data_IF_272058248227
#
_entry.id   IF_272058248227
#
_cell.length_a   1.000
_cell.length_b   1.000
_cell.length_c   1.000
_cell.angle_alpha   90.00
_cell.angle_beta   90.00
_cell.angle_gamma   90.00
#
_symmetry.space_group_name_H-M   'P 1'
#
loop_
_entity.id
_entity.type
_entity.pdbx_description
1 polymer ?
#
# COMPACT_ATOMS: atom_id res chain seq x y z
N UNK A 1 -17.57 -6.56 3.44
CA UNK A 1 -15.97 -6.39 2.77
C UNK A 1 -14.69 -6.35 3.55
N UNK A 2 -14.74 -5.45 4.31
CA UNK A 2 -13.39 -6.11 5.16
C UNK A 2 -13.06 -7.27 5.71
N UNK A 3 -13.78 -7.94 6.11
CA UNK A 3 -13.89 -9.48 6.78
C UNK A 3 -13.09 -10.35 5.84
N UNK A 4 -14.07 -10.39 4.10
CA UNK A 4 -13.20 -10.79 3.04
C UNK A 4 -11.56 -10.81 2.57
N UNK A 5 -11.89 -9.44 2.58
CA UNK A 5 -10.30 -8.91 2.42
C UNK A 5 -8.90 -9.67 3.25
N UNK A 6 -9.63 -9.83 4.82
CA UNK A 6 -8.47 -10.21 5.41
C UNK A 6 -8.91 -12.15 5.07
N UNK A 7 -9.39 -12.22 4.77
CA UNK A 7 -9.58 -14.11 4.90
C UNK A 7 -8.76 -14.30 3.68
N UNK A 8 -8.53 -13.50 2.19
CA UNK A 8 -8.20 -13.55 1.45
C UNK A 8 -6.55 -13.24 1.60
N UNK A 9 -6.21 -12.62 2.48
CA UNK A 9 -5.06 -12.48 2.58
C UNK A 9 -4.89 -13.49 3.61
N UNK A 10 -4.98 -13.90 4.40
CA UNK A 10 -5.14 -15.32 4.96
C UNK A 10 -4.72 -16.60 4.57
N UNK A 11 -5.66 -16.90 3.70
CA UNK A 11 -5.26 -17.78 2.63
C UNK A 11 -4.32 -17.62 1.64
N UNK A 12 -3.70 -16.81 1.33
CA UNK A 12 -2.71 -15.95 0.73
C UNK A 12 -1.31 -16.68 1.34
N UNK A 13 -1.31 -15.85 2.62
CA UNK A 13 -0.18 -16.47 3.65
C UNK A 13 -0.53 -18.00 3.96
N UNK A 14 -1.14 -18.93 4.11
CA UNK A 14 -1.25 -20.18 4.02
C UNK A 14 -0.35 -20.89 3.24
N UNK A 15 -0.96 -20.66 2.01
CA UNK A 15 -0.10 -21.19 0.61
C UNK A 15 1.04 -20.94 0.50
N UNK A 16 1.88 -19.80 0.52
CA UNK A 16 3.14 -19.03 0.07
C UNK A 16 3.84 -19.07 1.48
N UNK A 17 3.32 -18.85 2.56
CA UNK A 17 4.43 -18.90 3.67
C UNK A 17 5.00 -20.07 4.17
N UNK A 18 4.29 -21.09 4.48
CA UNK A 18 5.00 -23.15 4.31
C UNK A 18 5.97 -23.21 2.99
N UNK A 19 5.63 -22.86 1.85
CA UNK A 19 6.66 -22.99 0.74
C UNK A 19 8.11 -21.47 1.30
N UNK A 20 7.82 -21.00 1.96
CA UNK A 20 9.41 -20.19 1.77
C UNK A 20 9.48 -20.28 3.45
N UNK A 21 9.25 -20.92 4.08
CA UNK A 21 9.48 -21.53 5.48
C UNK A 21 10.10 -23.05 5.53
N UNK A 22 9.84 -23.93 4.50
CA UNK A 22 10.08 -24.85 4.33
C UNK A 22 11.76 -24.91 3.30
N UNK A 23 11.76 -24.09 2.61
CA UNK A 23 12.96 -23.58 2.08
C UNK A 23 14.31 -22.72 2.70
N UNK A 24 13.63 -22.54 4.37
CA UNK A 24 14.38 -21.51 4.84
C UNK A 24 15.03 -20.52 4.51
N UNK A 25 14.01 -19.63 3.52
CA UNK A 25 13.84 -18.33 2.82
C UNK A 25 13.31 -17.46 3.63
N UNK A 26 13.88 -16.85 4.53
CA UNK A 26 13.48 -16.17 6.08
C UNK A 26 13.51 -14.82 5.70
N UNK A 27 14.41 -14.10 4.35
CA UNK A 27 14.48 -12.83 4.34
C UNK A 27 13.42 -12.21 3.20
N UNK A 28 13.08 -13.38 2.49
CA UNK A 28 11.55 -13.61 1.63
C UNK A 28 10.51 -13.31 2.50
N UNK A 29 10.55 -14.48 3.41
CA UNK A 29 9.09 -14.72 3.94
C UNK A 29 8.97 -13.08 4.67
N UNK A 30 9.98 -12.56 4.92
CA UNK A 30 9.61 -10.98 5.67
C UNK A 30 9.39 -10.06 4.60
N UNK A 31 9.81 -10.17 3.39
CA UNK A 31 9.38 -9.26 2.87
C UNK A 31 7.85 -9.63 2.05
N UNK A 32 7.64 -10.72 1.99
CA UNK A 32 6.07 -11.25 1.54
C UNK A 32 5.59 -11.08 2.96
N UNK A 33 5.60 -11.03 3.77
CA UNK A 33 4.49 -11.08 5.07
C UNK A 33 4.83 -9.47 5.17
N UNK A 34 5.11 -8.34 5.02
CA UNK A 34 4.97 -7.12 4.74
C UNK A 34 4.62 -6.50 3.54
N UNK A 35 4.93 -6.95 2.88
CA UNK A 35 4.11 -6.36 1.46
C UNK A 35 2.57 -6.52 1.41
N UNK A 36 2.32 -8.45 2.07
CA UNK A 36 0.94 -8.93 1.88
C UNK A 36 0.42 -7.93 3.19
N UNK A 37 0.97 -8.01 4.22
CA UNK A 37 0.55 -6.83 5.59
C UNK A 37 0.13 -5.49 4.82
N UNK A 38 0.98 -4.50 4.03
CA UNK A 38 0.54 -3.26 3.66
C UNK A 38 -0.54 -3.47 3.11
N UNK A 39 -1.09 -4.82 2.00
CA UNK A 39 -1.66 -4.75 0.91
C UNK A 39 -3.02 -5.10 1.60
N UNK A 40 -3.23 -5.52 2.55
CA UNK A 40 -4.53 -5.74 3.26
C UNK A 40 -4.96 -4.70 4.09
N UNK A 41 -3.70 -3.81 4.69
CA UNK A 41 -4.14 -2.56 5.50
C UNK A 41 -4.53 -1.81 5.11
N UNK A 42 -3.90 -1.41 3.30
CA UNK A 42 -4.71 -0.35 2.69
C UNK A 42 -6.11 -0.84 1.72
N UNK A 43 -6.33 -2.47 1.45
CA UNK A 43 -7.52 -2.48 0.97
C UNK A 43 -8.92 -2.39 2.06
N UNK A 44 -8.42 -3.01 3.95
CA UNK A 44 -8.76 -2.75 4.69
C UNK A 44 -9.63 -1.19 4.88
N UNK A 45 -8.31 -0.07 4.95
CA UNK A 45 -8.60 0.86 5.15
C UNK A 45 -9.23 1.49 3.73
N UNK A 46 -9.16 1.72 2.95
CA UNK A 46 -10.13 1.25 1.56
C UNK A 46 -11.60 1.12 1.97
N UNK A 47 -11.88 0.02 2.35
CA UNK A 47 -12.90 -0.84 2.57
C UNK A 47 -13.91 0.39 3.75
N UNK A 48 -13.21 0.59 4.78
CA UNK A 48 -13.67 1.36 6.06
C UNK A 48 -13.76 2.76 5.53
N UNK A 49 -13.86 2.98 4.13
CA UNK A 49 -13.64 4.11 3.22
C UNK A 49 -12.94 5.57 4.42
N UNK A 50 -11.77 5.36 4.79
CA UNK A 50 -10.75 6.10 5.77
C UNK A 50 -10.57 6.66 4.29
N UNK A 51 -10.12 8.16 4.66
CA UNK A 51 -9.29 8.63 3.31
C UNK A 51 -8.59 8.79 3.31
N UNK A 52 -7.63 7.99 2.44
CA UNK A 52 -6.25 7.79 2.22
C UNK A 52 -5.96 8.85 1.11
N UNK A 53 -4.31 9.32 1.62
CA UNK A 53 -4.11 11.00 0.72
C UNK A 53 -4.04 10.24 -0.79
N UNK A 54 -4.46 11.02 -1.33
CA UNK A 54 -4.41 10.51 -2.56
C UNK A 54 -2.85 10.48 -3.58
N UNK A 55 -2.61 9.81 -4.08
CA UNK A 55 -0.97 9.85 -4.56
C UNK A 55 -0.97 11.26 -5.98
N UNK A 56 -2.20 11.74 -6.01
CA UNK A 56 -2.29 12.70 -7.27
C UNK A 56 -1.98 13.90 -6.10
N UNK A 57 -2.86 14.19 -4.65
CA UNK A 57 -2.29 15.04 -3.94
C UNK A 57 -1.08 15.47 -3.71
N UNK A 58 -0.07 14.60 -3.24
CA UNK A 58 1.45 14.46 -3.03
C UNK A 58 1.83 15.34 -4.39
N UNK A 59 1.71 14.50 -5.13
CA UNK A 59 2.32 14.92 -6.48
C UNK A 59 1.52 16.19 -6.93
N UNK A 60 0.50 16.74 -6.53
CA UNK A 60 0.04 18.60 -7.04
C UNK A 60 0.82 19.12 -5.77
N UNK A 61 0.94 18.76 -4.13
CA UNK A 61 1.54 19.43 -3.52
C UNK A 61 3.26 19.43 -3.50
N UNK A 62 3.69 19.15 -4.59
CA UNK A 62 5.14 19.17 -5.12
C UNK A 62 5.25 19.98 -6.45
N UNK A 63 4.02 20.04 -7.16
CA UNK A 63 4.08 20.46 -8.52
C UNK A 63 3.83 22.25 -8.05
N UNK A 64 2.92 22.25 -7.58
CA UNK A 64 2.52 23.78 -6.65
C UNK A 64 2.82 24.83 -6.71
N UNK A 65 4.33 24.93 -5.54
CA UNK A 65 5.13 25.78 -5.73
C UNK A 65 6.14 26.17 -7.09
N UNK A 66 6.26 25.34 -7.71
CA UNK A 66 6.66 25.33 -9.22
C UNK A 66 5.81 25.77 -10.11
N UNK A 67 4.39 25.27 -10.15
CA UNK A 67 3.31 26.23 -10.87
C UNK A 67 3.07 27.84 -9.95
N UNK A 68 2.96 28.14 -9.09
CA UNK A 68 2.53 28.91 -8.36
C UNK A 68 4.00 30.15 -8.95
N UNK A 69 5.70 29.60 -8.87
CA UNK A 69 6.56 30.41 -9.17
C UNK A 69 6.34 30.80 -10.70
N UNK A 70 6.07 29.90 -11.33
CA UNK A 70 5.71 30.19 -13.42
C UNK A 70 5.08 31.13 -13.50
N UNK A 71 4.09 30.63 -12.83
CA UNK A 71 2.55 31.45 -12.67
C UNK A 71 2.50 33.04 -12.23
N UNK A 72 3.10 32.49 -11.00
CA UNK A 72 3.19 34.11 -10.16
C UNK A 72 4.66 35.06 -10.75
N UNK A 73 5.06 34.47 -11.69
CA UNK A 73 6.00 35.71 -12.05
C UNK A 73 5.62 36.43 -13.56
N UNK A 74 4.15 36.06 -14.22
CA UNK A 74 3.45 36.61 -15.57
C UNK A 74 2.54 37.85 -15.07
N UNK A 75 1.97 38.19 -13.69
CA UNK A 75 1.56 38.87 -12.95
C UNK A 75 2.41 40.46 -12.46
#
# INVERSE_FOLDING_TARGET
MASAIVLVGGIIASIEAPALVRNKMTRELWIFAVVLAIAVAISVLHALRIPLPNPLDWITAVYKPVSDFIFGTVE
#
